data_IF_748921647129
#
_entry.id   IF_748921647129
#
_cell.length_a   1.000
_cell.length_b   1.000
_cell.length_c   1.000
_cell.angle_alpha   90.00
_cell.angle_beta   90.00
_cell.angle_gamma   90.00
#
_symmetry.space_group_name_H-M   'P 1'
#
loop_
_entity.id
_entity.type
_entity.pdbx_description
1 polymer ?
#
# COMPACT_ATOMS: atom_id res chain seq x y z
N UNK A 1 18.28 -0.41 -4.15
CA UNK A 1 18.39 -1.49 -5.21
C UNK A 1 17.25 -2.00 -6.39
N UNK A 2 17.52 -1.80 -7.32
CA UNK A 2 16.02 -2.42 -8.36
C UNK A 2 16.75 -3.36 -9.21
N UNK A 3 16.28 -3.75 -9.42
CA UNK A 3 16.33 -5.16 -10.85
C UNK A 3 14.93 -4.78 -11.61
N UNK A 4 15.18 -4.64 -12.71
CA UNK A 4 13.86 -5.30 -13.64
C UNK A 4 14.33 -6.38 -15.26
N UNK A 5 13.64 -6.94 -15.67
CA UNK A 5 13.53 -7.65 -16.31
C UNK A 5 12.59 -7.76 -17.58
N UNK A 6 12.88 -8.10 -18.58
CA UNK A 6 11.99 -7.93 -19.59
C UNK A 6 12.00 -9.56 -20.57
N UNK A 7 11.04 -10.17 -20.68
CA UNK A 7 11.02 -10.96 -21.51
C UNK A 7 10.22 -10.95 -23.02
N UNK A 8 10.53 -10.99 -23.89
CA UNK A 8 10.14 -10.30 -25.57
C UNK A 8 9.77 -11.74 -26.11
N UNK A 9 8.48 -12.60 -26.49
CA UNK A 9 8.21 -13.04 -27.18
C UNK A 9 7.16 -12.93 -28.08
N UNK A 10 7.51 -12.76 -29.50
CA UNK A 10 6.17 -12.39 -29.74
C UNK A 10 5.81 -13.60 -30.77
N UNK A 11 4.90 -14.35 -31.13
CA UNK A 11 4.12 -15.45 -32.01
C UNK A 11 2.69 -14.99 -32.95
N UNK A 12 2.58 -14.54 -33.86
CA UNK A 12 1.46 -13.91 -34.41
C UNK A 12 -0.21 -15.10 -34.39
N UNK A 13 -1.35 -14.54 -34.79
CA UNK A 13 -2.38 -14.93 -35.12
C UNK A 13 -2.58 -15.43 -36.11
N UNK A 14 -3.81 -16.67 -36.69
CA UNK A 14 -5.39 -16.23 -36.52
C UNK A 14 -6.02 -17.20 -36.11
N UNK A 15 -7.82 -16.94 -36.36
CA UNK A 15 -8.81 -16.37 -37.36
C UNK A 15 -9.86 -16.28 -36.25
N UNK A 16 -11.03 -15.46 -36.68
CA UNK A 16 -12.15 -15.38 -35.93
C UNK A 16 -12.85 -16.51 -36.17
N UNK A 17 -13.96 -16.99 -35.34
CA UNK A 17 -14.99 -17.53 -35.77
C UNK A 17 -16.19 -17.12 -35.11
N UNK A 18 -17.23 -16.74 -35.77
CA UNK A 18 -18.63 -16.41 -34.59
C UNK A 18 -19.31 -17.09 -33.81
N UNK A 19 -19.23 -17.28 -32.55
CA UNK A 19 -20.36 -17.16 -31.81
C UNK A 19 -21.01 -16.59 -30.84
N UNK A 20 -22.55 -16.24 -31.21
CA UNK A 20 -22.97 -15.37 -30.67
C UNK A 20 -23.93 -16.43 -29.42
N UNK A 21 -23.12 -15.93 -28.31
CA UNK A 21 -23.52 -16.53 -27.00
C UNK A 21 -23.67 -15.61 -26.34
N UNK A 22 -24.83 -15.42 -25.39
CA UNK A 22 -25.61 -14.91 -24.38
C UNK A 22 -24.51 -14.42 -23.52
N UNK A 23 -24.43 -13.20 -22.81
CA UNK A 23 -23.53 -12.59 -22.08
C UNK A 23 -24.16 -13.06 -20.77
N UNK A 24 -24.45 -14.19 -19.74
CA UNK A 24 -24.59 -14.21 -18.96
C UNK A 24 -23.53 -13.50 -17.47
N UNK A 25 -24.57 -12.94 -16.93
CA UNK A 25 -23.89 -11.68 -15.97
C UNK A 25 -22.89 -12.12 -15.23
N UNK A 26 -21.71 -11.88 -15.58
CA UNK A 26 -20.24 -12.01 -14.72
C UNK A 26 -20.83 -11.74 -13.40
N UNK A 27 -20.89 -12.62 -12.40
CA UNK A 27 -20.80 -12.20 -11.10
C UNK A 27 -19.46 -11.19 -10.68
N UNK A 28 -19.84 -10.60 -10.48
CA UNK A 28 -18.73 -9.36 -10.05
C UNK A 28 -17.89 -10.22 -8.45
N UNK A 29 -16.67 -10.61 -8.76
CA UNK A 29 -16.29 -11.19 -7.86
C UNK A 29 -16.12 -9.76 -7.07
N UNK A 30 -16.80 -9.87 -5.36
CA UNK A 30 -16.85 -8.77 -4.31
C UNK A 30 -16.09 -7.75 -4.85
N UNK A 31 -15.84 -6.85 -5.12
CA UNK A 31 -14.35 -5.87 -5.03
C UNK A 31 -14.49 -5.23 -4.39
N UNK A 32 -13.57 -5.12 -3.31
CA UNK A 32 -14.06 -4.64 -1.77
C UNK A 32 -14.31 -3.17 -1.71
N UNK A 33 -13.70 -2.24 -2.95
CA UNK A 33 -13.97 -0.79 -2.97
C UNK A 33 -14.55 -0.49 -4.45
N UNK A 34 -15.64 -0.06 -4.47
CA UNK A 34 -16.36 0.97 -6.15
C UNK A 34 -15.39 1.04 -7.11
N UNK A 35 -16.23 1.20 -8.05
CA UNK A 35 -15.55 1.16 -9.33
C UNK A 35 -14.87 2.40 -9.31
N UNK A 36 -13.65 2.64 -9.73
CA UNK A 36 -12.75 3.82 -9.43
C UNK A 36 -11.92 4.07 -8.16
N UNK A 37 -12.21 2.82 -7.35
CA UNK A 37 -11.81 2.86 -6.36
C UNK A 37 -10.41 1.43 -6.22
N UNK A 38 -9.58 1.36 -5.46
CA UNK A 38 -8.58 0.48 -5.26
C UNK A 38 -8.34 0.39 -3.68
N UNK A 39 -8.42 -0.34 -3.56
CA UNK A 39 -8.48 -1.10 -1.33
C UNK A 39 -6.78 -1.14 -1.95
N UNK A 40 -6.40 0.25 -0.85
CA UNK A 40 -4.71 0.62 -0.27
C UNK A 40 -4.45 0.04 1.10
N UNK A 41 -3.41 -0.68 1.17
CA UNK A 41 -3.40 -1.22 2.34
C UNK A 41 -2.12 -0.89 2.69
N UNK A 42 -2.23 -0.32 4.43
CA UNK A 42 -0.38 -0.13 5.08
C UNK A 42 -0.49 -0.85 6.35
N UNK A 43 0.79 -1.25 6.19
CA UNK A 43 0.78 -2.10 7.44
C UNK A 43 2.52 -1.53 8.07
N UNK A 44 2.82 -1.75 9.38
CA UNK A 44 3.62 -1.13 9.88
C UNK A 44 3.89 -1.42 10.88
N UNK A 45 5.12 -2.06 11.40
CA UNK A 45 5.32 -2.81 12.83
C UNK A 45 6.90 -1.75 12.94
N UNK A 46 6.61 -1.50 14.35
CA UNK A 46 7.89 -0.31 15.43
C UNK A 46 9.05 -1.47 15.80
N UNK A 47 10.15 -1.07 15.50
CA UNK A 47 11.15 -1.40 16.20
C UNK A 47 10.85 -1.06 18.12
N UNK A 48 12.36 -1.39 19.22
CA UNK A 48 11.96 -1.04 20.60
C UNK A 48 11.93 0.46 20.53
N UNK A 49 12.40 1.46 18.73
CA UNK A 49 12.64 2.67 18.94
C UNK A 49 11.44 3.38 18.98
N UNK A 50 10.25 3.26 19.56
CA UNK A 50 8.75 3.73 18.92
C UNK A 50 9.18 5.62 19.02
N UNK A 51 9.75 5.95 19.75
CA UNK A 51 9.69 7.40 20.25
C UNK A 51 10.45 8.19 18.99
N UNK A 52 10.87 7.75 17.97
CA UNK A 52 12.11 7.71 16.99
C UNK A 52 11.67 8.06 15.32
N UNK A 53 10.23 7.22 15.67
CA UNK A 53 9.46 7.01 14.37
C UNK A 53 8.18 7.78 14.53
N UNK A 54 7.80 8.33 12.83
CA UNK A 54 6.69 8.58 12.81
C UNK A 54 6.54 8.66 11.33
N UNK A 55 4.85 8.51 10.79
CA UNK A 55 4.65 8.20 9.82
C UNK A 55 3.37 9.74 9.33
N UNK A 56 3.24 9.39 7.99
CA UNK A 56 2.08 10.53 7.28
C UNK A 56 1.55 9.36 6.02
N UNK A 57 0.35 9.54 5.93
CA UNK A 57 0.06 8.91 4.67
C UNK A 57 -1.04 10.19 4.06
N UNK A 58 -0.88 10.36 2.98
CA UNK A 58 -1.75 11.49 2.04
C UNK A 58 -1.87 11.11 0.94
N UNK A 59 -2.49 12.29 0.04
CA UNK A 59 -2.65 12.11 -1.17
C UNK A 59 -1.41 13.45 -1.75
N UNK A 60 -0.63 13.38 -2.77
CA UNK A 60 0.22 13.82 -3.33
C UNK A 60 -0.52 15.34 -3.39
N UNK A 61 0.20 16.15 -2.67
CA UNK A 61 -0.30 17.75 -2.30
C UNK A 61 -1.86 18.04 -1.99
N UNK A 62 -2.79 16.83 -1.51
CA UNK A 62 -4.06 16.79 -0.78
C UNK A 62 -4.00 16.49 0.08
N UNK A 63 -5.27 15.74 0.71
CA UNK A 63 -5.33 15.19 1.80
C UNK A 63 -4.47 14.53 2.57
N UNK A 64 -4.59 14.83 3.96
CA UNK A 64 -3.54 13.99 5.05
C UNK A 64 -4.90 12.65 5.45
N UNK A 65 -4.43 11.07 5.43
CA UNK A 65 -5.42 10.41 5.55
C UNK A 65 -4.96 10.04 7.15
N UNK A 66 -3.61 9.74 7.70
CA UNK A 66 -2.98 9.29 8.44
C UNK A 66 -1.57 9.94 9.23
N UNK A 67 -1.49 10.75 10.43
CA UNK A 67 -0.07 11.73 10.51
C UNK A 67 -0.20 10.71 12.39
N UNK A 68 0.99 9.96 12.11
CA UNK A 68 1.50 9.65 13.49
C UNK A 68 2.40 10.21 13.95
N UNK A 69 3.03 10.32 15.35
CA UNK A 69 4.06 10.40 15.94
C UNK A 69 3.97 9.58 17.23
N UNK A 70 4.90 8.61 16.96
CA UNK A 70 5.05 7.70 17.77
C UNK A 70 5.93 8.04 19.23
N UNK A 71 6.68 9.28 19.50
CA UNK A 71 7.30 9.76 20.49
C UNK A 71 6.48 10.89 21.60
N UNK A 72 5.62 11.51 20.69
CA UNK A 72 4.51 12.18 21.57
C UNK A 72 3.28 11.81 22.33
N UNK A 73 3.11 10.15 21.76
CA UNK A 73 1.93 9.53 22.35
C UNK A 73 2.25 9.15 23.41
N UNK A 74 1.70 10.26 24.89
CA UNK A 74 1.86 9.24 26.13
C UNK A 74 0.83 7.84 25.93
N UNK A 75 0.07 7.62 24.99
CA UNK A 75 -0.91 6.47 25.04
C UNK A 75 0.08 5.10 25.42
N UNK A 76 0.77 4.72 26.59
CA UNK A 76 1.03 3.10 26.56
C UNK A 76 0.27 2.32 25.80
N UNK A 77 0.64 1.69 25.05
CA UNK A 77 0.15 0.80 24.16
C UNK A 77 0.15 1.41 22.21
N UNK A 78 0.65 2.11 21.64
CA UNK A 78 1.25 2.31 20.98
C UNK A 78 1.27 0.86 19.67
N UNK A 79 0.92 -0.10 19.17
CA UNK A 79 1.45 -0.80 18.40
C UNK A 79 1.88 -0.65 17.08
N UNK A 80 1.88 -1.73 15.94
CA UNK A 80 1.96 -1.47 14.48
C UNK A 80 0.71 -1.03 14.50
N UNK A 81 0.63 -0.52 13.14
CA UNK A 81 -0.14 0.36 12.15
C UNK A 81 -1.11 -1.12 11.40
N UNK A 82 -2.37 -1.13 11.18
CA UNK A 82 -2.79 -1.99 9.98
C UNK A 82 -4.15 -1.17 9.60
N UNK A 83 -3.42 -0.49 8.33
CA UNK A 83 -4.64 0.41 8.16
C UNK A 83 -4.85 -0.29 6.21
N UNK A 84 -6.16 -0.32 6.12
CA UNK A 84 -6.86 -0.43 4.34
C UNK A 84 -8.26 0.85 4.40
N UNK A 85 -8.14 1.07 3.00
CA UNK A 85 -8.94 2.12 2.70
C UNK A 85 -9.19 1.94 1.09
N UNK A 86 -10.36 2.32 0.95
CA UNK A 86 -10.88 2.37 -0.76
C UNK A 86 -10.55 4.00 -1.16
N UNK A 87 -9.56 3.85 -2.04
CA UNK A 87 -8.88 5.58 -2.63
C UNK A 87 -8.89 5.61 -3.76
N UNK A 88 -9.47 6.71 -4.39
CA UNK A 88 -9.29 6.91 -5.93
C UNK A 88 -7.94 6.21 -6.76
N UNK A 89 -8.32 5.45 -7.70
CA UNK A 89 -7.29 4.53 -8.44
C UNK A 89 -6.64 5.53 -9.61
N UNK A 90 -7.10 6.65 -9.64
CA UNK A 90 -5.82 7.68 -10.45
C UNK A 90 -5.25 8.37 -9.94
N UNK A 91 -5.80 8.44 -8.64
CA UNK A 91 -4.78 9.82 -7.67
C UNK A 91 -3.11 8.88 -7.16
N UNK A 92 -2.09 9.85 -7.07
CA UNK A 92 -1.13 9.58 -6.17
C UNK A 92 -1.13 9.56 -5.00
N UNK A 93 -0.58 8.23 -3.77
CA UNK A 93 -0.56 8.76 -2.61
C UNK A 93 1.17 8.98 -2.36
N UNK A 94 1.32 9.36 -0.96
CA UNK A 94 2.49 9.66 -0.51
C UNK A 94 2.62 9.12 0.91
N UNK A 95 3.19 7.74 1.13
CA UNK A 95 3.24 6.69 2.15
C UNK A 95 5.09 7.42 3.02
N UNK A 96 4.94 8.14 4.01
CA UNK A 96 6.72 8.44 4.29
C UNK A 96 6.35 7.97 6.15
N UNK A 97 7.49 7.63 5.98
CA UNK A 97 8.16 7.08 7.17
C UNK A 97 9.48 7.77 7.67
N UNK A 98 9.78 8.38 8.86
CA UNK A 98 10.76 8.91 9.42
C UNK A 98 11.20 8.50 10.53
N UNK A 99 12.65 8.07 10.67
CA UNK A 99 13.30 7.99 11.64
C UNK A 99 14.19 9.06 11.86
N UNK A 100 13.82 9.50 13.23
CA UNK A 100 14.52 10.90 13.77
C UNK A 100 16.12 10.99 13.46
N UNK A 101 16.95 9.43 13.73
CA UNK A 101 18.57 9.21 13.99
C UNK A 101 18.88 8.78 12.66
N UNK A 102 18.22 8.06 11.87
CA UNK A 102 18.68 8.09 10.65
C UNK A 102 19.36 6.54 10.69
N UNK A 103 19.36 5.63 11.56
CA UNK A 103 19.84 4.62 11.87
C UNK A 103 19.14 3.34 11.03
N UNK A 104 17.54 3.67 11.35
CA UNK A 104 16.64 3.26 10.93
C UNK A 104 15.54 2.03 11.67
N UNK A 105 14.78 1.64 11.62
CA UNK A 105 13.79 0.89 11.87
C UNK A 105 14.44 -0.41 12.13
N UNK A 106 15.16 -0.82 12.39
CA UNK A 106 15.55 -2.77 12.35
C UNK A 106 17.22 -2.74 12.98
N UNK A 107 17.35 -3.54 13.23
CA UNK A 107 18.65 -4.99 13.42
C UNK A 107 18.80 -5.42 14.50
N UNK A 108 19.44 -4.29 15.28
CA UNK A 108 19.93 -4.40 16.99
C UNK A 108 18.64 -4.37 18.14
N UNK A 109 17.76 -4.12 17.42
CA UNK A 109 16.96 -3.24 18.46
C UNK A 109 15.78 -3.26 18.54
N UNK A 110 15.53 -4.52 18.00
CA UNK A 110 13.92 -4.76 17.30
C UNK A 110 13.93 -4.88 15.74
N UNK A 111 12.95 -5.32 15.69
CA UNK A 111 12.54 -5.85 14.09
C UNK A 111 11.39 -4.93 13.43
N UNK A 112 11.74 -3.66 13.38
CA UNK A 112 10.93 -3.15 12.10
C UNK A 112 10.37 -3.05 10.83
N UNK A 113 9.22 -3.07 10.04
CA UNK A 113 8.98 -3.54 9.11
C UNK A 113 7.75 -2.21 8.40
N UNK A 114 7.52 -2.36 7.23
CA UNK A 114 6.86 -1.77 6.59
C UNK A 114 6.24 -2.73 5.29
N UNK A 115 4.64 -2.76 5.18
CA UNK A 115 4.23 -2.70 3.44
C UNK A 115 3.29 -2.05 2.94
N UNK A 116 3.01 -2.08 1.79
CA UNK A 116 1.98 -0.93 1.39
C UNK A 116 1.99 -2.43 -0.01
N UNK A 117 0.27 -2.02 -0.06
CA UNK A 117 -0.28 -3.18 -1.45
C UNK A 117 -1.45 -2.75 -1.68
N UNK A 118 -1.85 -2.40 -3.14
CA UNK A 118 -2.89 -1.81 -3.82
C UNK A 118 -3.47 -2.89 -5.02
#
# INVERSE_FOLDING_TARGET
MQETRRVDNVIPAPTLSPTLHSSLPTSSTSQPCSDGDALIGIFLSIDDFKEETSLTFSELGGAVFIEQDYGQTLAFGIGDLDWEGCLPADVCYLFTIKDKWGDGMCCAHGEGSYSVWY
#
